data_IF_527565323097
#
_entry.id   IF_527565323097
#
_cell.length_a   1.000
_cell.length_b   1.000
_cell.length_c   1.000
_cell.angle_alpha   90.00
_cell.angle_beta   90.00
_cell.angle_gamma   90.00
#
_symmetry.space_group_name_H-M   'P 1'
#
loop_
_entity.id
_entity.type
_entity.pdbx_description
1 polymer ?
#
# COMPACT_ATOMS: atom_id res chain seq x y z
N UNK A 1 -26.26 11.13 25.63
CA UNK A 1 -24.98 10.35 24.84
C UNK A 1 -25.31 9.31 24.05
N UNK A 2 -26.56 8.61 24.35
CA UNK A 2 -26.64 7.84 23.04
C UNK A 2 -27.05 8.15 21.11
N UNK A 3 -27.33 9.56 20.96
CA UNK A 3 -27.93 10.22 19.96
C UNK A 3 -26.25 11.07 19.89
N UNK A 4 -25.34 11.32 20.17
CA UNK A 4 -23.96 11.56 19.77
C UNK A 4 -23.44 10.17 18.34
N UNK A 5 -23.79 9.23 19.48
CA UNK A 5 -23.05 8.16 18.93
C UNK A 5 -24.14 7.31 17.70
N UNK A 6 -25.45 7.95 17.60
CA UNK A 6 -26.00 7.60 16.23
C UNK A 6 -25.50 8.38 14.73
N UNK A 7 -25.44 9.92 15.68
CA UNK A 7 -25.43 10.52 14.74
C UNK A 7 -24.03 10.36 13.62
N UNK A 8 -22.90 10.05 15.20
CA UNK A 8 -21.07 9.28 14.51
C UNK A 8 -21.49 8.69 13.25
N UNK A 9 -22.37 7.38 13.75
CA UNK A 9 -22.93 6.23 13.11
C UNK A 9 -23.20 6.58 11.72
N UNK A 10 -24.08 7.44 11.47
CA UNK A 10 -25.14 7.85 10.45
C UNK A 10 -23.93 8.38 9.62
N UNK A 11 -22.94 9.10 10.27
CA UNK A 11 -21.73 10.50 9.23
C UNK A 11 -20.50 8.90 8.51
N UNK A 12 -20.12 8.40 9.52
CA UNK A 12 -19.09 7.37 9.46
C UNK A 12 -19.64 6.44 7.62
N UNK A 13 -21.19 5.71 7.96
CA UNK A 13 -21.69 5.20 7.01
C UNK A 13 -21.52 6.28 5.49
N UNK A 14 -22.47 7.31 5.57
CA UNK A 14 -22.03 8.50 4.36
C UNK A 14 -20.69 8.27 3.96
N UNK A 15 -19.68 8.26 5.24
CA UNK A 15 -18.05 8.87 4.37
C UNK A 15 -17.77 7.32 3.75
N UNK A 16 -18.08 6.21 4.62
CA UNK A 16 -18.10 5.09 3.84
C UNK A 16 -18.29 4.67 2.15
N UNK A 17 -19.63 5.14 2.59
CA UNK A 17 -20.31 4.84 0.85
C UNK A 17 -19.63 6.50 -0.14
N UNK A 18 -19.43 7.06 -0.23
CA UNK A 18 -18.59 8.03 -0.69
C UNK A 18 -17.29 7.64 -0.85
N UNK A 19 -16.33 6.90 0.30
CA UNK A 19 -15.16 6.69 -0.12
C UNK A 19 -14.93 4.97 -1.12
N UNK A 20 -16.19 4.85 -1.04
CA UNK A 20 -16.20 3.51 -1.61
C UNK A 20 -16.55 3.29 -2.86
N UNK A 21 -17.81 4.11 -3.59
CA UNK A 21 -18.04 5.53 -4.63
C UNK A 21 -16.94 6.02 -5.53
N UNK A 22 -16.39 6.64 -5.18
CA UNK A 22 -14.86 7.22 -5.62
C UNK A 22 -14.08 6.57 -5.82
N UNK A 23 -13.79 5.01 -4.83
CA UNK A 23 -13.00 4.19 -5.45
C UNK A 23 -13.49 3.20 -6.63
N UNK A 24 -14.74 3.08 -6.75
CA UNK A 24 -15.40 2.26 -7.75
C UNK A 24 -14.80 3.14 -9.46
N UNK A 25 -15.11 4.28 -8.91
CA UNK A 25 -15.38 5.34 -9.95
C UNK A 25 -14.00 5.83 -10.45
N UNK A 26 -12.72 5.50 -9.70
CA UNK A 26 -11.22 5.75 -9.73
C UNK A 26 -10.65 4.76 -10.18
N UNK A 27 -11.35 3.01 -10.01
CA UNK A 27 -10.67 1.82 -10.49
C UNK A 27 -11.30 1.94 -11.73
N UNK A 28 -12.45 2.63 -11.93
CA UNK A 28 -13.05 2.23 -13.82
C UNK A 28 -12.28 3.37 -14.61
N UNK A 29 -11.72 4.47 -14.11
CA UNK A 29 -11.13 5.49 -14.86
C UNK A 29 -9.63 4.86 -15.43
N UNK A 30 -9.02 4.42 -14.01
CA UNK A 30 -7.85 3.46 -14.24
C UNK A 30 -7.88 2.36 -15.25
N UNK A 31 -9.04 1.80 -15.33
CA UNK A 31 -9.15 0.87 -16.59
C UNK A 31 -8.98 0.94 -17.89
N UNK A 32 -10.11 2.45 -17.75
CA UNK A 32 -10.18 3.00 -18.96
C UNK A 32 -9.07 3.83 -19.96
N UNK A 33 -8.73 4.06 -18.77
CA UNK A 33 -6.91 5.49 -19.02
C UNK A 33 -6.13 4.72 -19.80
N UNK A 34 -5.05 4.90 -20.15
CA UNK A 34 -3.91 4.86 -20.86
C UNK A 34 -3.63 5.29 -22.36
N UNK A 35 -2.56 5.28 -22.99
CA UNK A 35 -2.15 5.72 -24.42
C UNK A 35 -3.13 5.53 -25.34
N UNK A 36 -4.07 4.73 -25.43
CA UNK A 36 -5.59 4.59 -26.09
C UNK A 36 -6.37 4.92 -24.85
N UNK A 37 -7.46 5.64 -25.12
CA UNK A 37 -8.87 4.96 -23.95
C UNK A 37 -9.58 4.36 -24.90
N UNK A 38 -9.92 3.07 -23.80
CA UNK A 38 -10.74 2.14 -24.08
C UNK A 38 -12.05 1.95 -23.57
N UNK A 39 -12.85 2.37 -23.89
CA UNK A 39 -14.83 2.25 -23.06
C UNK A 39 -14.83 0.99 -22.69
N UNK A 40 -15.75 0.78 -21.77
CA UNK A 40 -16.67 -0.48 -21.32
C UNK A 40 -16.66 -1.38 -22.43
N UNK A 41 -17.61 -0.26 -23.34
CA UNK A 41 -17.90 -1.80 -24.37
C UNK A 41 -16.71 -2.31 -25.14
N UNK A 42 -16.10 -1.92 -24.87
CA UNK A 42 -14.58 -3.15 -26.19
C UNK A 42 -13.77 -3.77 -24.86
N UNK A 43 -14.20 -3.47 -23.70
CA UNK A 43 -13.58 -4.13 -22.74
C UNK A 43 -13.33 -5.81 -22.93
N UNK A 44 -14.09 -7.01 -23.97
CA UNK A 44 -14.29 -7.73 -24.51
C UNK A 44 -13.45 -8.16 -25.92
N UNK A 45 -13.42 -7.09 -26.53
CA UNK A 45 -12.09 -6.47 -27.88
C UNK A 45 -11.42 -7.30 -28.11
N UNK A 46 -10.60 -8.06 -28.84
CA UNK A 46 -9.07 -8.22 -29.00
C UNK A 46 -8.30 -7.57 -28.24
N UNK A 47 -8.07 -6.35 -28.50
CA UNK A 47 -7.73 -4.96 -27.97
C UNK A 47 -7.74 -4.98 -26.02
N UNK A 48 -9.04 -5.06 -26.02
CA UNK A 48 -9.67 -5.18 -24.46
C UNK A 48 -8.94 -5.90 -23.34
N UNK A 49 -8.80 -7.54 -24.19
CA UNK A 49 -7.90 -8.60 -23.32
C UNK A 49 -7.10 -8.70 -22.87
N UNK A 50 -6.03 -8.15 -24.19
CA UNK A 50 -4.70 -7.68 -23.64
C UNK A 50 -4.62 -6.33 -22.74
N UNK A 51 -5.25 -5.09 -22.83
CA UNK A 51 -5.02 -4.18 -22.23
C UNK A 51 -5.00 -3.90 -20.88
N UNK A 52 -6.67 -4.46 -21.16
CA UNK A 52 -7.12 -4.51 -19.71
C UNK A 52 -7.14 -5.46 -18.72
N UNK A 53 -7.18 -6.72 -19.54
CA UNK A 53 -6.86 -7.96 -18.85
C UNK A 53 -5.84 -8.30 -18.02
N UNK A 54 -4.68 -7.97 -18.71
CA UNK A 54 -3.61 -8.60 -19.02
C UNK A 54 -2.73 -7.53 -18.12
N UNK A 55 -2.69 -6.35 -18.32
CA UNK A 55 -1.75 -5.06 -17.98
C UNK A 55 -2.71 -4.38 -17.22
N UNK A 56 -3.73 -3.33 -17.62
CA UNK A 56 -4.38 -2.42 -16.85
C UNK A 56 -5.02 -3.03 -14.91
N UNK A 57 -5.54 -3.98 -15.28
CA UNK A 57 -6.23 -4.76 -14.38
C UNK A 57 -5.35 -5.31 -12.90
N UNK A 58 -3.97 -5.83 -13.59
CA UNK A 58 -3.28 -6.54 -12.76
C UNK A 58 -2.50 -5.33 -11.97
N UNK A 59 -2.34 -4.18 -12.48
CA UNK A 59 -2.04 -2.84 -11.97
C UNK A 59 -2.57 -2.51 -11.33
N UNK A 60 -4.11 -2.29 -11.44
CA UNK A 60 -4.96 -1.40 -11.17
C UNK A 60 -5.66 -2.28 -9.83
N UNK A 61 -5.24 -3.46 -9.43
CA UNK A 61 -5.13 -4.13 -8.35
C UNK A 61 -4.00 -4.37 -7.24
N UNK A 62 -3.15 -3.92 -7.77
CA UNK A 62 -1.51 -3.83 -7.32
C UNK A 62 -1.55 -2.06 -6.23
N UNK A 63 -1.99 -1.30 -6.96
CA UNK A 63 -2.29 0.20 -6.76
C UNK A 63 -2.90 0.05 -5.57
N UNK A 64 -4.44 -0.73 -5.73
CA UNK A 64 -5.40 -0.44 -4.25
C UNK A 64 -5.04 -1.21 -3.21
N UNK A 65 -4.16 -2.67 -3.65
CA UNK A 65 -3.90 -3.71 -2.18
C UNK A 65 -2.59 -2.27 -1.91
N UNK A 66 -1.54 -1.77 -2.45
CA UNK A 66 -0.52 -1.20 -2.12
C UNK A 66 -1.07 0.14 -1.39
N UNK A 67 -2.22 0.73 -2.06
CA UNK A 67 -2.60 1.64 -1.43
C UNK A 67 -3.28 1.73 0.21
N UNK A 68 -3.91 0.75 -0.02
CA UNK A 68 -4.67 0.25 1.38
C UNK A 68 -3.82 -0.35 2.50
N UNK A 69 -2.36 -1.24 1.87
CA UNK A 69 -1.62 -1.63 3.07
C UNK A 69 -0.98 -0.17 3.63
N UNK A 70 -0.65 0.92 2.54
CA UNK A 70 -0.11 1.97 3.42
C UNK A 70 -0.47 2.68 4.23
N UNK A 71 -2.54 3.30 3.83
CA UNK A 71 -2.99 3.51 4.77
C UNK A 71 -3.03 3.23 5.68
N UNK A 72 -3.39 1.49 6.08
CA UNK A 72 -3.62 0.97 7.08
C UNK A 72 -2.06 1.07 7.97
N UNK A 73 -1.27 0.76 7.62
CA UNK A 73 -0.06 0.72 7.66
C UNK A 73 0.59 2.29 8.77
N UNK A 74 -0.30 3.21 7.75
CA UNK A 74 0.22 5.00 8.57
C UNK A 74 -0.97 4.90 10.03
N UNK A 75 -2.18 4.17 9.74
CA UNK A 75 -3.06 4.54 11.33
C UNK A 75 -2.42 3.69 12.19
N UNK A 76 -1.68 2.91 11.58
CA UNK A 76 -1.16 1.61 12.93
C UNK A 76 -0.34 2.16 13.27
N UNK A 77 0.92 2.93 12.74
CA UNK A 77 2.34 3.62 13.21
C UNK A 77 1.49 5.00 13.99
N UNK A 78 0.38 5.80 13.51
CA UNK A 78 -0.44 6.62 14.51
C UNK A 78 -0.72 6.56 15.24
N UNK A 79 -1.74 5.45 15.17
CA UNK A 79 -2.18 4.73 16.58
C UNK A 79 -0.96 4.30 18.34
N UNK A 80 -0.11 3.57 17.23
CA UNK A 80 1.28 3.39 18.14
C UNK A 80 2.05 4.07 18.71
N UNK A 81 2.46 5.23 17.99
CA UNK A 81 3.28 5.97 18.72
C UNK A 81 2.62 7.02 19.62
N UNK A 82 0.96 7.03 19.08
CA UNK A 82 0.03 8.22 19.71
C UNK A 82 1.12 9.74 19.02
N UNK A 83 0.94 9.55 17.78
CA UNK A 83 1.65 10.50 17.03
C UNK A 83 1.11 11.13 15.75
N UNK A 84 0.29 12.24 15.40
CA UNK A 84 -0.33 11.95 14.10
C UNK A 84 0.56 11.97 12.49
N UNK A 85 1.20 12.59 13.26
CA UNK A 85 2.85 12.78 12.33
C UNK A 85 3.49 11.48 11.89
N UNK A 86 3.31 10.13 12.76
CA UNK A 86 4.15 9.09 12.47
C UNK A 86 3.67 8.17 11.18
N UNK A 87 4.25 7.96 10.22
CA UNK A 87 4.25 7.30 9.21
C UNK A 87 5.61 6.26 8.93
N UNK A 88 5.11 4.70 8.14
CA UNK A 88 6.37 3.62 8.47
C UNK A 88 7.83 4.05 7.50
N UNK A 89 7.17 4.97 6.66
CA UNK A 89 8.41 5.76 5.93
C UNK A 89 9.28 6.09 6.85
N UNK A 90 9.19 7.03 7.80
CA UNK A 90 10.37 8.04 8.22
C UNK A 90 11.38 6.67 9.43
N UNK A 91 10.36 5.70 9.82
CA UNK A 91 11.29 4.50 10.21
C UNK A 91 12.04 3.64 9.89
N UNK A 92 12.70 4.11 8.36
CA UNK A 92 13.27 3.68 7.53
C UNK A 92 13.48 2.24 7.03
N UNK A 93 11.71 1.78 7.48
CA UNK A 93 11.44 0.47 6.52
C UNK A 93 11.68 0.36 5.36
N UNK A 94 10.96 1.39 4.47
CA UNK A 94 11.16 1.30 3.01
C UNK A 94 12.87 1.75 2.58
N UNK A 95 13.48 2.27 3.25
CA UNK A 95 14.54 2.12 2.82
C UNK A 95 15.33 1.00 3.04
N UNK A 96 14.79 0.06 4.11
CA UNK A 96 15.56 -1.24 4.24
C UNK A 96 15.32 -2.21 3.58
N UNK A 97 13.89 -2.10 2.63
CA UNK A 97 13.61 -2.90 1.66
C UNK A 97 14.19 -2.44 0.40
N UNK A 98 14.53 -1.18 0.14
CA UNK A 98 15.48 -0.91 -0.82
C UNK A 98 16.56 -1.31 -0.58
N UNK A 99 17.42 -1.81 0.73
CA UNK A 99 18.64 -1.89 0.42
C UNK A 99 18.73 -3.32 0.96
N UNK A 100 18.01 -4.19 0.89
CA UNK A 100 17.43 -5.73 0.69
C UNK A 100 17.33 -5.87 -0.93
N UNK A 101 17.04 -5.22 -1.44
CA UNK A 101 16.68 -5.30 -3.21
C UNK A 101 17.91 -5.19 -3.74
N UNK A 102 18.35 -4.18 -3.50
CA UNK A 102 19.79 -3.41 -4.01
C UNK A 102 21.03 -4.73 -3.89
N UNK A 103 21.01 -5.06 -2.53
CA UNK A 103 21.88 -5.91 -2.37
C UNK A 103 21.33 -7.56 -2.93
N UNK A 104 19.87 -7.74 -3.01
CA UNK A 104 19.89 -9.00 -4.15
C UNK A 104 20.06 -9.10 -5.44
N UNK A 105 19.95 -8.17 -6.15
CA UNK A 105 20.79 -7.34 -7.43
C UNK A 105 21.90 -7.71 -7.84
N UNK A 106 22.68 -6.86 -7.26
CA UNK A 106 24.21 -7.05 -6.85
C UNK A 106 24.63 -8.44 -6.97
N UNK A 107 24.51 -9.04 -5.62
CA UNK A 107 24.89 -10.48 -5.30
C UNK A 107 24.19 -11.30 -6.06
N UNK A 108 22.98 -10.99 -6.60
CA UNK A 108 22.35 -12.15 -7.63
C UNK A 108 22.89 -11.95 -9.00
N UNK A 109 23.92 -10.86 -9.23
CA UNK A 109 24.69 -10.72 -10.78
C UNK A 109 22.84 -10.19 -11.77
N UNK A 110 22.05 -9.92 -11.05
CA UNK A 110 20.76 -9.86 -11.94
C UNK A 110 19.92 -10.86 -12.56
N UNK A 111 21.02 -12.69 -12.29
CA UNK A 111 20.01 -13.50 -12.36
C UNK A 111 18.88 -13.88 -11.57
N UNK A 112 18.89 -13.46 -10.80
CA UNK A 112 17.37 -13.51 -9.73
C UNK A 112 16.36 -13.22 -10.31
N UNK A 113 15.38 -14.23 -10.23
CA UNK A 113 13.61 -14.12 -10.55
C UNK A 113 13.08 -13.07 -9.84
N UNK A 114 11.94 -11.96 -10.78
CA UNK A 114 11.49 -11.04 -9.93
C UNK A 114 10.99 -11.24 -8.54
N UNK A 115 10.30 -12.57 -8.06
CA UNK A 115 9.66 -12.83 -7.00
C UNK A 115 10.90 -12.94 -5.92
N UNK A 116 12.24 -13.30 -5.99
CA UNK A 116 13.23 -13.48 -5.49
C UNK A 116 13.62 -11.61 -4.95
N UNK A 117 13.95 -11.29 -5.47
CA UNK A 117 13.92 -9.97 -5.56
C UNK A 117 13.00 -9.32 -4.53
N UNK A 118 11.77 -9.41 -4.35
CA UNK A 118 10.58 -9.26 -3.70
C UNK A 118 11.01 -9.87 -2.06
N UNK A 119 11.38 -10.88 -2.39
CA UNK A 119 11.08 -11.53 -1.05
C UNK A 119 12.32 -10.80 -0.26
N UNK A 120 13.97 -11.04 -1.07
CA UNK A 120 14.79 -9.57 -0.26
C UNK A 120 14.57 -8.12 0.00
N UNK A 121 13.44 -7.33 -0.65
CA UNK A 121 13.01 -6.06 -0.30
C UNK A 121 12.16 -6.57 1.40
N UNK A 122 11.02 -7.49 1.24
CA UNK A 122 10.47 -8.00 2.38
C UNK A 122 11.64 -8.29 3.89
N UNK A 123 12.65 -8.98 3.02
CA UNK A 123 13.76 -9.46 4.41
C UNK A 123 14.46 -8.27 4.98
N UNK A 124 14.77 -7.18 3.97
CA UNK A 124 15.41 -5.72 4.30
C UNK A 124 14.34 -4.46 5.24
N UNK A 125 13.18 -4.99 5.16
CA UNK A 125 12.20 -4.22 5.64
C UNK A 125 11.49 -4.87 7.37
N UNK A 126 11.93 -5.88 7.03
CA UNK A 126 11.86 -7.03 8.28
C UNK A 126 12.96 -7.43 9.07
N UNK A 127 14.17 -6.81 8.22
CA UNK A 127 15.44 -6.60 9.48
C UNK A 127 15.45 -5.47 10.11
N UNK A 128 14.85 -4.24 8.87
CA UNK A 128 14.81 -3.05 10.35
C UNK A 128 13.69 -2.55 11.22
N UNK A 129 12.74 -3.79 10.87
CA UNK A 129 11.06 -3.40 11.84
C UNK A 129 11.66 -4.35 12.93
N UNK A 130 12.84 -5.48 12.68
CA UNK A 130 13.53 -6.27 14.03
C UNK A 130 14.11 -5.38 14.49
N UNK A 131 14.76 -4.40 13.89
CA UNK A 131 15.84 -3.57 15.36
C UNK A 131 15.15 -2.81 15.73
N UNK A 132 13.72 -1.85 15.44
CA UNK A 132 13.51 -0.75 15.94
C UNK A 132 12.42 -1.70 17.18
N UNK A 133 12.00 -2.72 16.76
CA UNK A 133 11.41 -3.73 18.18
C UNK A 133 12.05 -3.97 19.60
N UNK A 134 13.80 -4.13 18.85
CA UNK A 134 14.53 -4.53 19.89
C UNK A 134 14.90 -3.08 20.76
N UNK A 135 14.85 -2.05 20.09
CA UNK A 135 15.42 -0.42 20.41
C UNK A 135 14.11 -0.58 21.46
N UNK A 136 12.86 -0.86 21.41
CA UNK A 136 11.30 -0.01 21.80
C UNK A 136 11.43 -0.69 23.09
N UNK A 137 11.85 -2.71 23.19
CA UNK A 137 11.76 -3.03 24.21
C UNK A 137 12.80 -2.81 24.97
N UNK A 138 13.87 -1.74 24.82
CA UNK A 138 15.39 -1.82 25.68
C UNK A 138 14.54 -1.01 26.66
N UNK A 139 13.22 -0.08 26.77
CA UNK A 139 13.02 1.08 27.56
C UNK A 139 13.02 2.43 26.85
N UNK A 140 12.87 2.81 25.84
CA UNK A 140 12.82 4.11 25.76
C UNK A 140 10.94 4.70 25.53
N UNK A 141 10.98 5.63 26.72
CA UNK A 141 9.76 6.10 26.70
C UNK A 141 8.89 6.94 24.90
N UNK A 142 8.21 7.15 24.93
CA UNK A 142 7.79 7.29 23.24
C UNK A 142 8.38 8.52 22.31
N UNK A 143 8.87 9.07 23.70
CA UNK A 143 9.42 10.73 23.36
C UNK A 143 11.02 10.22 22.26
N UNK A 144 11.22 9.18 22.48
CA UNK A 144 12.64 9.07 21.82
C UNK A 144 12.22 7.82 20.39
N UNK A 145 11.37 7.99 20.22
CA UNK A 145 11.13 6.86 18.59
C UNK A 145 10.33 8.07 17.48
#
# INVERSE_FOLDING_TARGET
MLTFAQTQRRRNRRWLAVLTLLLLVTSTISLCAGDQWIGPGEWFSAKGELFIWQIRLPRTLAVLLVGAALALSGAIMQALFENPLAEPGLLGVSNGAGVGLIAAVLLGKGLLPGWALGLCAIAGALVITFILLRFARRHLSTSRL
#
